data_IF_122287220507
#
_entry.id   IF_122287220507
#
_cell.length_a   1.000
_cell.length_b   1.000
_cell.length_c   1.000
_cell.angle_alpha   90.00
_cell.angle_beta   90.00
_cell.angle_gamma   90.00
#
_symmetry.space_group_name_H-M   'P 1'
#
loop_
_entity.id
_entity.type
_entity.pdbx_description
1 polymer ?
#
# COMPACT_ATOMS: atom_id res chain seq x y z
N UNK A 1 33.27 -13.25 -12.50
CA UNK A 1 31.46 -13.48 -11.84
C UNK A 1 30.73 -11.99 -12.82
N UNK A 2 30.05 -12.58 -13.40
CA UNK A 2 28.82 -11.68 -14.34
C UNK A 2 28.23 -11.24 -13.05
N UNK A 3 27.84 -9.97 -12.78
CA UNK A 3 26.99 -9.07 -11.73
C UNK A 3 25.88 -9.33 -12.59
N UNK A 4 24.69 -10.20 -11.86
CA UNK A 4 23.87 -10.01 -12.52
C UNK A 4 23.07 -8.39 -12.98
N UNK A 5 22.19 -8.37 -13.85
CA UNK A 5 22.01 -6.76 -14.45
C UNK A 5 20.75 -6.47 -13.20
N UNK A 6 20.60 -5.59 -12.68
CA UNK A 6 19.80 -5.13 -11.78
C UNK A 6 18.80 -5.06 -12.41
N UNK A 7 17.27 -4.75 -11.51
CA UNK A 7 15.70 -4.84 -11.93
C UNK A 7 15.83 -4.12 -13.17
N UNK A 8 16.27 -2.62 -12.55
CA UNK A 8 16.04 -1.84 -13.63
C UNK A 8 16.53 -1.84 -14.94
N UNK A 9 18.17 -2.34 -15.09
CA UNK A 9 18.47 -2.71 -16.62
C UNK A 9 17.51 -3.52 -17.35
N UNK A 10 17.40 -4.70 -16.52
CA UNK A 10 16.66 -6.04 -16.90
C UNK A 10 15.00 -5.27 -17.63
N UNK A 11 14.17 -4.62 -17.09
CA UNK A 11 13.22 -3.73 -17.01
C UNK A 11 13.16 -2.64 -18.44
N UNK A 12 14.11 -2.25 -18.47
CA UNK A 12 14.68 -0.88 -19.50
C UNK A 12 14.81 -2.10 -20.93
N UNK A 13 15.61 -2.99 -20.86
CA UNK A 13 15.68 -3.94 -21.99
C UNK A 13 15.05 -4.23 -22.27
N UNK A 14 13.81 -5.20 -21.36
CA UNK A 14 12.44 -5.77 -21.93
C UNK A 14 11.37 -4.72 -22.62
N UNK A 15 11.76 -3.81 -22.28
CA UNK A 15 9.98 -2.77 -22.43
C UNK A 15 11.10 -1.55 -23.69
N UNK A 16 12.40 -1.74 -23.98
CA UNK A 16 13.01 -0.72 -25.16
C UNK A 16 12.13 -0.69 -26.34
N UNK A 17 11.60 -1.88 -26.58
CA UNK A 17 10.42 -1.60 -27.70
C UNK A 17 9.05 -0.74 -27.98
N UNK A 18 8.44 -0.20 -26.25
CA UNK A 18 7.34 0.76 -25.79
C UNK A 18 8.30 1.92 -25.79
N UNK A 19 7.16 3.24 -26.29
CA UNK A 19 7.63 4.53 -26.42
C UNK A 19 7.25 4.68 -24.60
N UNK A 20 7.59 6.21 -24.25
CA UNK A 20 7.58 6.41 -22.97
C UNK A 20 6.03 6.59 -22.76
N UNK A 21 5.36 7.07 -23.89
CA UNK A 21 3.60 7.57 -24.08
C UNK A 21 2.73 6.33 -23.84
N UNK A 22 3.19 5.31 -24.83
CA UNK A 22 2.72 3.87 -24.81
C UNK A 22 2.83 3.07 -23.21
N UNK A 23 4.16 3.30 -22.55
CA UNK A 23 4.05 2.45 -21.20
C UNK A 23 3.12 3.38 -20.62
N UNK A 24 3.31 4.39 -20.81
CA UNK A 24 1.87 5.52 -19.71
C UNK A 24 0.71 5.14 -20.13
N UNK A 25 -0.11 5.22 -21.66
CA UNK A 25 -1.02 5.02 -21.61
C UNK A 25 -1.31 2.91 -21.51
N UNK A 26 -0.42 2.09 -21.19
CA UNK A 26 -0.83 1.21 -20.33
C UNK A 26 -1.21 0.80 -19.37
N UNK A 27 -0.35 1.69 -18.62
CA UNK A 27 -0.41 2.22 -16.95
C UNK A 27 -1.40 3.19 -16.63
N UNK A 28 -2.52 3.54 -17.41
CA UNK A 28 -2.53 4.88 -17.05
C UNK A 28 -3.40 5.27 -15.87
N UNK A 29 -4.62 4.41 -15.35
CA UNK A 29 -5.14 4.19 -14.16
C UNK A 29 -4.72 3.04 -13.39
N UNK A 30 -3.77 3.07 -12.42
CA UNK A 30 -3.40 1.84 -11.70
C UNK A 30 -4.65 2.29 -10.66
N UNK A 31 -4.78 0.96 -9.89
CA UNK A 31 -5.67 1.11 -8.40
C UNK A 31 -4.61 0.71 -7.59
N UNK A 32 -4.64 1.97 -6.46
CA UNK A 32 -3.38 1.90 -5.45
C UNK A 32 -3.85 1.81 -4.30
N UNK A 33 -3.37 0.35 -3.21
CA UNK A 33 -4.33 0.26 -1.95
C UNK A 33 -3.32 0.73 -1.39
N UNK A 34 -3.51 1.73 -0.52
CA UNK A 34 -3.33 2.19 0.53
C UNK A 34 -4.01 2.68 2.12
N UNK A 35 -3.01 2.36 2.89
CA UNK A 35 -3.42 1.93 4.23
C UNK A 35 -2.76 2.06 5.55
N UNK A 36 -3.06 2.21 7.13
CA UNK A 36 -2.26 2.11 7.82
C UNK A 36 -1.56 0.79 7.91
N UNK A 37 -0.50 0.45 8.29
CA UNK A 37 0.15 -0.78 8.55
C UNK A 37 -0.75 -1.65 8.98
N UNK A 38 -0.89 -3.09 9.23
CA UNK A 38 -1.62 -3.69 9.75
C UNK A 38 -3.17 -3.80 9.52
N UNK A 39 -3.60 -3.52 8.20
CA UNK A 39 -4.82 -2.75 8.27
C UNK A 39 -5.34 -3.91 7.67
N UNK A 40 -4.86 -4.81 7.25
CA UNK A 40 -5.44 -5.96 6.38
C UNK A 40 -5.41 -6.18 4.93
N UNK A 41 -4.79 -5.22 4.48
CA UNK A 41 -4.27 -4.46 2.74
C UNK A 41 -3.87 -5.74 1.89
N UNK A 42 -2.80 -6.96 2.73
CA UNK A 42 -2.58 -8.06 1.85
C UNK A 42 -3.76 -8.74 1.65
N UNK A 43 -4.92 -8.77 2.96
CA UNK A 43 -6.19 -9.19 2.28
C UNK A 43 -6.59 -8.77 1.44
N UNK A 44 -7.04 -7.48 1.30
CA UNK A 44 -7.87 -7.40 -0.51
C UNK A 44 -7.18 -7.47 -1.31
N UNK A 45 -5.21 -7.29 -1.36
CA UNK A 45 -4.56 -7.14 -2.41
C UNK A 45 -4.87 -8.87 -2.95
N UNK A 46 -4.34 -9.79 -2.05
CA UNK A 46 -4.71 -11.18 -2.40
C UNK A 46 -6.54 -11.33 -3.21
N UNK A 47 -7.46 -10.81 -2.24
CA UNK A 47 -8.52 -11.04 -3.11
C UNK A 47 -8.61 -10.27 -4.64
N UNK A 48 -8.45 -8.98 -4.73
CA UNK A 48 -8.76 -8.33 -5.82
C UNK A 48 -7.52 -9.12 -6.92
N UNK A 49 -6.40 -9.17 -6.62
CA UNK A 49 -5.13 -9.88 -7.21
C UNK A 49 -5.73 -11.07 -8.52
N UNK A 50 -7.14 -11.59 -7.89
CA UNK A 50 -7.71 -13.00 -8.98
C UNK A 50 -8.52 -12.49 -9.46
N UNK A 51 -8.76 -10.89 -9.78
CA UNK A 51 -10.11 -10.87 -10.42
C UNK A 51 -9.72 -10.09 -11.41
N UNK A 52 -10.42 -10.88 -12.93
CA UNK A 52 -10.20 -10.69 -14.03
C UNK A 52 -10.07 -9.70 -14.49
N UNK A 53 -8.96 -8.93 -15.11
CA UNK A 53 -8.78 -7.20 -15.38
C UNK A 53 -7.74 -6.78 -14.90
N UNK A 54 -7.50 -6.96 -13.32
CA UNK A 54 -6.55 -7.03 -12.89
C UNK A 54 -5.15 -7.25 -12.58
N UNK A 55 -3.98 -6.52 -13.16
CA UNK A 55 -2.48 -6.69 -13.30
C UNK A 55 -2.09 -6.45 -11.88
N UNK A 56 -0.97 -7.16 -11.70
CA UNK A 56 -0.41 -7.11 -10.55
C UNK A 56 1.12 -7.35 -10.81
N UNK A 57 2.27 -6.95 -9.60
CA UNK A 57 3.50 -7.01 -9.79
C UNK A 57 4.04 -8.72 -9.01
N UNK A 58 3.25 -9.10 -8.21
CA UNK A 58 3.07 -10.53 -7.59
C UNK A 58 3.42 -10.17 -5.84
N UNK A 59 3.72 -9.11 -5.65
CA UNK A 59 3.65 -8.66 -4.37
C UNK A 59 3.82 -6.88 -4.32
N UNK A 60 4.58 -6.31 -3.37
CA UNK A 60 4.72 -5.23 -2.58
C UNK A 60 6.20 -4.58 -3.58
N UNK A 61 5.50 -3.60 -4.15
CA UNK A 61 7.09 -2.52 -4.76
C UNK A 61 8.40 -2.44 -4.33
N UNK A 62 8.55 -2.84 -3.31
CA UNK A 62 9.97 -2.37 -2.78
C UNK A 62 11.02 -2.39 -3.14
N UNK A 63 10.90 -3.67 -4.49
CA UNK A 63 12.13 -3.98 -5.21
C UNK A 63 12.57 -2.85 -6.16
N UNK A 64 10.87 -2.98 -6.39
CA UNK A 64 11.25 -1.59 -7.82
C UNK A 64 11.75 0.16 -7.28
N UNK A 65 11.48 0.25 -6.19
CA UNK A 65 11.84 1.58 -5.24
C UNK A 65 13.12 1.42 -4.52
N UNK A 66 13.75 -0.05 -4.62
CA UNK A 66 15.31 0.13 -4.16
C UNK A 66 15.85 0.00 -5.27
N UNK A 67 15.56 0.20 -6.99
CA UNK A 67 16.38 -0.23 -7.66
C UNK A 67 16.67 1.88 -7.87
N UNK A 68 16.35 2.41 -7.42
CA UNK A 68 16.65 4.16 -7.47
C UNK A 68 17.40 4.64 -6.01
N UNK A 69 18.18 4.75 -5.96
CA UNK A 69 19.58 5.26 -4.73
C UNK A 69 18.79 6.56 -4.10
N UNK A 70 18.16 7.80 -5.16
CA UNK A 70 17.74 8.89 -4.28
C UNK A 70 16.06 8.75 -4.12
N UNK A 71 15.68 7.84 -4.12
CA UNK A 71 14.55 7.13 -3.40
C UNK A 71 14.69 6.98 -2.17
N UNK A 72 15.83 5.89 -1.58
CA UNK A 72 15.79 5.56 -0.03
C UNK A 72 16.47 6.15 0.90
N UNK A 73 15.68 5.66 1.50
CA UNK A 73 15.79 6.56 2.87
C UNK A 73 16.80 6.40 4.05
N UNK A 74 18.35 6.08 3.24
CA UNK A 74 19.26 5.44 4.16
C UNK A 74 20.15 6.21 4.40
N UNK A 75 19.99 7.95 4.19
CA UNK A 75 20.64 8.85 4.64
C UNK A 75 20.58 9.07 6.53
N UNK A 76 21.42 9.50 6.71
CA UNK A 76 21.26 9.82 8.06
C UNK A 76 20.64 11.31 8.10
N UNK A 77 20.63 12.39 7.44
CA UNK A 77 19.25 12.80 7.86
C UNK A 77 18.31 13.24 7.40
N UNK A 78 17.73 11.06 7.28
CA UNK A 78 16.16 11.27 6.56
C UNK A 78 15.43 11.90 7.69
N UNK A 79 14.47 12.41 7.52
CA UNK A 79 13.31 13.20 7.89
C UNK A 79 12.21 11.88 7.89
N UNK A 80 11.98 11.61 7.21
CA UNK A 80 11.02 10.68 6.88
C UNK A 80 11.37 9.38 5.65
N UNK A 81 10.60 8.25 5.96
CA UNK A 81 10.20 7.56 4.70
C UNK A 81 9.41 8.46 3.63
N UNK A 82 8.62 9.51 3.78
CA UNK A 82 7.82 9.98 2.69
C UNK A 82 8.77 10.41 1.40
N UNK A 83 8.16 10.12 0.23
CA UNK A 83 8.53 10.75 -1.40
C UNK A 83 7.67 11.78 -1.72
N UNK A 84 8.02 13.09 -1.97
CA UNK A 84 7.48 14.04 -2.35
C UNK A 84 7.20 14.03 -4.39
N UNK A 85 6.58 15.23 -4.69
CA UNK A 85 6.87 15.66 -6.03
C UNK A 85 7.87 15.63 -6.85
N UNK A 86 8.67 16.09 -5.64
CA UNK A 86 10.33 16.85 -6.59
C UNK A 86 11.24 15.70 -6.44
N UNK A 87 11.21 14.27 -5.83
CA UNK A 87 11.44 12.86 -6.03
C UNK A 87 11.18 12.07 -7.62
N UNK A 88 10.48 12.64 -8.21
CA UNK A 88 9.54 11.65 -9.26
C UNK A 88 9.69 13.20 -10.74
N UNK A 89 11.47 13.24 -11.04
CA UNK A 89 11.31 13.42 -12.16
C UNK A 89 10.58 12.73 -13.04
N UNK A 90 11.32 13.12 -15.11
CA UNK A 90 10.35 12.47 -15.68
C UNK A 90 10.88 11.22 -16.18
N UNK A 91 12.58 11.34 -15.82
CA UNK A 91 13.40 10.29 -16.18
C UNK A 91 13.08 9.28 -15.22
N UNK A 92 12.69 9.41 -13.55
CA UNK A 92 12.55 7.92 -12.30
C UNK A 92 10.67 7.99 -13.03
N UNK A 93 10.30 8.42 -13.38
CA UNK A 93 8.86 8.21 -14.14
C UNK A 93 8.53 7.50 -14.82
N UNK A 94 9.71 7.38 -15.95
CA UNK A 94 9.25 6.67 -16.97
C UNK A 94 10.31 5.22 -16.64
N UNK A 95 11.41 5.34 -15.96
CA UNK A 95 11.95 3.90 -15.39
C UNK A 95 11.04 3.46 -14.77
N UNK A 96 10.66 3.91 -13.66
CA UNK A 96 9.76 3.24 -12.66
C UNK A 96 8.54 2.70 -13.31
N UNK A 97 7.97 3.12 -14.47
CA UNK A 97 6.30 2.78 -15.16
C UNK A 97 6.74 1.33 -16.08
N UNK A 98 8.69 1.59 -16.54
CA UNK A 98 9.21 0.34 -17.15
C UNK A 98 9.07 -0.79 -16.34
N UNK A 99 9.57 -0.45 -14.84
CA UNK A 99 9.37 -1.84 -13.51
C UNK A 99 8.48 -2.03 -14.07
N UNK A 100 7.20 -1.36 -13.46
CA UNK A 100 6.16 -1.98 -13.27
C UNK A 100 5.87 -2.70 -14.56
N UNK A 101 5.68 -2.48 -15.62
CA UNK A 101 5.36 -2.91 -17.11
C UNK A 101 6.19 -4.57 -17.09
N UNK A 102 7.22 -4.40 -16.58
CA UNK A 102 8.26 -5.64 -16.68
C UNK A 102 7.58 -6.67 -15.94
N UNK A 103 7.15 -6.33 -14.74
CA UNK A 103 6.70 -7.15 -13.52
C UNK A 103 5.50 -7.51 -13.33
N UNK A 104 4.51 -6.92 -14.44
CA UNK A 104 3.24 -7.45 -14.30
C UNK A 104 2.47 -8.13 -14.82
N UNK A 105 1.79 -8.84 -14.02
CA UNK A 105 0.62 -10.36 -14.71
C UNK A 105 -0.39 -10.23 -14.58
N UNK A 106 -1.27 -10.93 -15.44
CA UNK A 106 -2.08 -11.10 -14.99
C UNK A 106 -3.09 -11.83 -13.96
N UNK A 107 -4.37 -11.93 -13.57
CA UNK A 107 -5.03 -13.04 -12.35
C UNK A 107 -4.74 -14.20 -12.35
N UNK A 108 -3.90 -14.88 -13.11
CA UNK A 108 -3.69 -16.34 -13.50
C UNK A 108 -2.02 -16.16 -13.60
N UNK A 109 -1.58 -15.14 -13.16
CA UNK A 109 0.32 -14.86 -12.95
C UNK A 109 1.10 -14.94 -14.21
N UNK A 110 0.14 -14.74 -15.39
CA UNK A 110 1.05 -14.74 -16.58
C UNK A 110 1.39 -13.65 -17.05
N UNK A 111 2.98 -13.17 -17.06
CA UNK A 111 3.60 -11.61 -17.53
C UNK A 111 3.31 -11.00 -18.54
N UNK A 112 2.36 -10.03 -18.65
CA UNK A 112 2.37 -8.95 -19.77
C UNK A 112 3.36 -8.76 -21.07
N UNK A 113 4.27 -9.13 -20.82
CA UNK A 113 5.48 -9.13 -22.05
C UNK A 113 5.68 -10.78 -22.24
N UNK A 114 5.22 -11.79 -21.66
CA UNK A 114 5.24 -13.19 -22.45
C UNK A 114 3.80 -13.48 -23.36
N UNK A 115 2.94 -12.34 -23.32
CA UNK A 115 1.50 -12.59 -24.58
C UNK A 115 2.16 -12.12 -25.70
N UNK A 116 1.66 -12.67 -26.49
CA UNK A 116 1.85 -12.50 -28.41
C UNK A 116 1.27 -11.10 -28.06
N UNK A 117 2.14 -10.24 -29.13
CA UNK A 117 1.53 -9.00 -29.43
C UNK A 117 0.00 -8.32 -29.75
N UNK A 118 -0.63 -9.48 -30.64
CA UNK A 118 -1.75 -9.82 -30.69
C UNK A 118 -2.92 -9.52 -29.41
N UNK A 119 -2.26 -10.44 -29.10
CA UNK A 119 -3.19 -11.13 -27.17
C UNK A 119 -3.18 -9.52 -26.23
N UNK A 120 -2.23 -8.87 -26.56
CA UNK A 120 -1.62 -7.80 -25.27
C UNK A 120 -3.06 -6.48 -25.24
N UNK A 121 -3.64 -6.47 -23.71
CA UNK A 121 -4.45 -5.55 -23.89
C UNK A 121 -3.66 -4.36 -24.11
N UNK A 122 -4.65 -3.34 -24.80
CA UNK A 122 -4.55 -1.70 -24.68
C UNK A 122 -4.07 -0.94 -23.71
N UNK A 123 -4.72 -1.34 -22.50
CA UNK A 123 -4.41 -1.58 -21.28
C UNK A 123 -4.61 -1.85 -20.32
N UNK A 124 -3.81 -1.55 -19.32
CA UNK A 124 -4.09 -2.65 -18.22
C UNK A 124 -4.23 -1.96 -17.01
N UNK A 125 -4.94 -2.98 -15.83
CA UNK A 125 -5.63 -2.01 -14.61
C UNK A 125 -4.57 -2.68 -13.69
N UNK A 126 -3.53 -2.07 -13.74
CA UNK A 126 -2.65 -2.25 -12.21
C UNK A 126 -2.64 -2.13 -11.06
N UNK A 127 -2.95 -3.20 -10.39
CA UNK A 127 -3.56 -3.59 -8.84
C UNK A 127 -1.95 -3.36 -7.88
N UNK A 128 -2.13 -2.02 -7.13
CA UNK A 128 -0.63 -1.99 -6.40
C UNK A 128 -0.98 -1.92 -5.30
N UNK A 129 -0.57 -2.40 -3.99
CA UNK A 129 -0.35 -2.59 -2.88
C UNK A 129 1.11 -2.56 -2.26
N UNK A 130 1.54 -0.99 -0.87
CA UNK A 130 2.63 -1.22 -0.46
C UNK A 130 2.51 -0.42 0.74
N UNK A 131 2.64 -0.61 1.55
CA UNK A 131 2.26 -0.09 2.72
C UNK A 131 3.03 1.25 3.15
N UNK A 132 4.10 1.33 2.59
CA UNK A 132 4.45 2.44 3.06
C UNK A 132 4.23 3.75 2.00
N UNK A 133 3.76 3.20 1.10
CA UNK A 133 2.61 3.98 -0.37
C UNK A 133 1.86 5.26 0.39
N UNK A 134 1.44 4.56 1.84
CA UNK A 134 0.67 5.75 2.79
C UNK A 134 1.37 7.05 2.65
N UNK A 135 2.44 7.17 2.73
CA UNK A 135 3.60 8.20 2.75
C UNK A 135 3.88 9.32 1.60
N UNK A 136 3.41 8.52 0.21
CA UNK A 136 3.63 8.59 -1.00
C UNK A 136 2.87 9.20 -1.98
N UNK A 137 2.05 9.58 -1.77
CA UNK A 137 0.60 9.90 -2.48
C UNK A 137 1.60 10.49 -3.48
N UNK A 138 1.61 11.77 -2.91
CA UNK A 138 2.44 12.64 -4.02
C UNK A 138 2.94 12.63 -4.89
N UNK A 139 4.04 11.51 -4.63
CA UNK A 139 5.31 10.77 -5.75
C UNK A 139 4.36 9.97 -7.04
N UNK A 140 3.42 9.31 -6.04
CA UNK A 140 2.93 8.35 -7.13
C UNK A 140 1.80 9.21 -8.13
N UNK A 141 1.32 10.13 -7.80
CA UNK A 141 0.49 11.08 -8.68
C UNK A 141 1.55 11.26 -9.84
N UNK A 142 3.00 11.76 -9.09
CA UNK A 142 3.76 12.09 -10.76
C UNK A 142 4.12 11.19 -11.24
N UNK A 143 4.15 9.73 -10.65
CA UNK A 143 4.26 8.34 -11.55
C UNK A 143 3.42 8.11 -12.55
N UNK A 144 2.17 8.39 -11.66
CA UNK A 144 0.80 7.25 -12.28
C UNK A 144 -0.46 8.70 -11.83
N UNK A 145 -0.75 10.29 -13.07
CA UNK A 145 -1.60 11.14 -13.00
C UNK A 145 -2.87 11.12 -12.61
N UNK A 146 -3.37 9.52 -13.11
CA UNK A 146 -4.54 9.42 -13.07
C UNK A 146 -4.73 7.73 -12.27
N UNK A 147 -3.99 7.84 -11.51
CA UNK A 147 -3.99 6.72 -10.41
C UNK A 147 -5.21 6.81 -9.74
N UNK A 148 -5.98 5.73 -9.22
CA UNK A 148 -7.30 5.74 -7.87
C UNK A 148 -6.72 5.37 -7.27
N UNK A 149 -7.09 5.26 -5.80
CA UNK A 149 -6.70 5.09 -4.39
C UNK A 149 -7.51 4.46 -4.17
N UNK A 150 -7.46 3.09 -3.37
CA UNK A 150 -8.27 2.65 -2.13
C UNK A 150 -8.08 2.76 -0.93
N UNK A 151 -8.49 3.53 0.18
CA UNK A 151 -8.23 3.63 1.50
C UNK A 151 -8.49 2.51 2.03
N UNK A 152 -7.87 1.93 2.47
CA UNK A 152 -8.38 0.51 3.14
C UNK A 152 -8.52 0.96 5.06
N UNK A 153 -9.39 1.57 5.73
CA UNK A 153 -9.06 1.18 6.94
C UNK A 153 -9.54 0.26 7.49
N UNK A 154 -9.22 0.73 9.38
CA UNK A 154 -9.40 -0.20 10.23
C UNK A 154 -9.27 -0.09 11.57
N UNK A 155 -10.57 -0.23 12.23
CA UNK A 155 -10.85 -0.13 14.18
C UNK A 155 -9.02 0.32 14.67
N UNK A 156 -9.17 2.03 15.55
CA UNK A 156 -7.72 1.86 15.86
C UNK A 156 -7.01 0.92 16.39
N UNK A 157 -7.65 0.77 17.66
CA UNK A 157 -7.17 -0.33 18.85
C UNK A 157 -7.21 -1.53 18.20
N UNK A 158 -7.85 -2.70 17.54
CA UNK A 158 -7.51 -3.41 17.11
C UNK A 158 -6.39 -3.10 15.77
N UNK A 159 -5.99 -2.39 15.06
CA UNK A 159 -4.93 -2.12 14.22
C UNK A 159 -3.87 -2.17 14.83
N UNK A 160 -3.60 -1.14 16.02
CA UNK A 160 -2.52 -0.65 16.72
C UNK A 160 -2.33 -1.50 17.70
N UNK A 161 -2.77 -2.49 18.25
CA UNK A 161 -2.71 -3.79 19.01
C UNK A 161 -2.25 -4.73 17.67
N UNK A 162 -1.98 -4.88 16.54
CA UNK A 162 -1.65 -5.32 15.46
C UNK A 162 -0.59 -4.92 15.12
N UNK A 163 -0.12 -3.60 15.28
CA UNK A 163 1.21 -2.88 15.08
C UNK A 163 1.98 -3.09 15.89
N UNK A 164 1.57 -3.12 17.27
CA UNK A 164 2.56 -3.52 18.80
C UNK A 164 3.26 -4.72 18.46
N UNK A 165 2.04 -6.19 18.59
CA UNK A 165 2.35 -7.27 18.22
C UNK A 165 3.31 -7.66 17.39
N UNK A 166 3.23 -7.02 15.65
CA UNK A 166 4.41 -7.11 14.49
C UNK A 166 5.77 -6.33 14.82
N UNK A 167 5.47 -5.48 16.02
CA UNK A 167 6.73 -4.77 16.49
C UNK A 167 7.55 -5.69 17.38
N UNK A 168 7.04 -6.46 17.98
CA UNK A 168 7.00 -7.64 18.85
C UNK A 168 7.93 -8.51 18.09
N UNK A 169 7.93 -8.83 17.10
CA UNK A 169 8.73 -10.06 16.05
C UNK A 169 9.47 -8.98 15.58
N UNK A 170 9.08 -8.14 14.96
CA UNK A 170 10.23 -7.60 13.99
C UNK A 170 11.80 -6.78 15.15
N UNK A 171 11.43 -6.88 16.57
CA UNK A 171 12.76 -6.54 17.38
C UNK A 171 13.08 -8.31 17.95
N UNK A 172 12.88 -9.08 17.23
CA UNK A 172 13.41 -10.34 17.65
C UNK A 172 13.72 -10.98 16.54
N UNK A 173 13.17 -10.47 15.02
CA UNK A 173 13.72 -10.95 14.00
C UNK A 173 14.19 -9.76 12.76
N UNK A 174 13.99 -10.31 11.78
CA UNK A 174 13.67 -9.83 10.25
C UNK A 174 12.41 -9.09 9.53
N UNK A 175 11.47 -10.15 10.21
CA UNK A 175 10.01 -9.54 9.86
C UNK A 175 9.37 -8.13 10.20
N UNK A 176 8.57 -7.45 8.96
CA UNK A 176 8.49 -6.48 9.24
C UNK A 176 9.22 -4.94 9.60
N UNK A 177 10.83 -5.30 9.34
CA UNK A 177 11.68 -4.53 9.72
C UNK A 177 12.12 -3.98 8.45
N UNK A 178 11.99 -2.35 8.55
CA UNK A 178 12.31 -1.88 7.47
C UNK A 178 13.83 -1.19 7.24
N UNK A 179 14.30 -0.64 8.56
CA UNK A 179 15.73 -0.09 8.78
C UNK A 179 16.52 -0.55 10.15
N UNK A 180 17.25 -1.13 9.51
CA UNK A 180 18.65 -1.62 11.06
C UNK A 180 19.24 -0.68 11.11
N UNK A 181 19.71 -0.15 12.54
CA UNK A 181 20.05 0.76 12.82
C UNK A 181 20.13 1.98 12.45
N UNK A 182 19.14 2.23 12.25
CA UNK A 182 18.03 3.58 12.17
C UNK A 182 19.09 4.69 12.96
N UNK A 183 19.91 5.77 11.95
CA UNK A 183 20.66 7.04 12.96
C UNK A 183 19.64 7.85 13.61
N UNK A 184 20.07 7.92 15.34
CA UNK A 184 19.08 8.31 15.99
C UNK A 184 18.62 7.39 16.89
N UNK A 185 18.18 6.59 16.22
CA UNK A 185 17.08 5.07 17.16
C UNK A 185 17.75 4.86 17.93
N UNK A 186 17.09 4.50 19.60
CA UNK A 186 17.17 3.85 20.40
C UNK A 186 17.07 2.49 20.78
N UNK A 187 16.31 1.95 19.45
CA UNK A 187 16.37 0.64 19.34
C UNK A 187 17.04 -0.10 18.11
N UNK A 188 17.12 -1.77 18.34
CA UNK A 188 18.05 -1.91 16.73
C UNK A 188 17.22 -2.12 15.98
N UNK A 189 16.20 -2.02 15.72
CA UNK A 189 15.66 -1.97 14.12
C UNK A 189 14.23 -1.22 14.60
N UNK A 190 13.77 -0.82 13.35
CA UNK A 190 12.44 0.24 13.18
C UNK A 190 11.78 -0.53 11.95
N UNK A 191 10.68 -0.93 12.56
CA UNK A 191 9.55 -1.37 11.52
C UNK A 191 8.67 -0.36 10.87
N UNK A 192 7.87 -1.04 9.92
CA UNK A 192 7.16 -0.87 8.57
C UNK A 192 7.29 0.73 8.43
N UNK A 193 6.62 1.52 8.07
CA UNK A 193 7.23 3.33 7.15
C UNK A 193 7.65 4.19 8.36
N UNK A 194 7.77 5.08 7.88
CA UNK A 194 8.66 5.53 9.03
C UNK A 194 8.38 7.40 8.05
N UNK A 195 7.43 7.93 9.60
CA UNK A 195 6.35 8.88 9.44
C UNK A 195 7.41 9.75 9.49
N UNK A 196 7.42 11.44 9.09
CA UNK A 196 7.57 12.86 9.52
C UNK A 196 7.43 12.93 10.94
N UNK A 197 8.07 12.93 11.60
CA UNK A 197 8.41 13.37 13.06
C UNK A 197 8.67 12.34 14.17
N UNK A 198 8.74 10.87 13.30
CA UNK A 198 9.34 9.96 14.34
C UNK A 198 10.07 10.03 15.48
N UNK A 199 11.15 11.06 15.20
CA UNK A 199 11.90 11.20 16.32
C UNK A 199 11.81 11.34 17.85
N UNK A 200 10.12 12.06 17.49
CA UNK A 200 9.60 12.13 18.62
C UNK A 200 9.32 11.17 19.96
N UNK A 201 9.61 9.98 19.07
CA UNK A 201 8.99 8.59 19.65
C UNK A 201 10.63 7.95 20.41
N UNK A 202 11.68 8.68 20.16
CA UNK A 202 12.51 7.92 21.04
C UNK A 202 12.53 7.95 22.58
N UNK A 203 12.74 6.88 22.96
CA UNK A 203 12.05 6.67 24.55
C UNK A 203 11.27 6.34 24.89
N UNK A 204 10.14 6.21 23.85
CA UNK A 204 8.28 6.00 23.94
C UNK A 204 8.03 4.76 23.84
N UNK A 205 7.06 4.11 25.10
CA UNK A 205 6.39 2.93 24.77
C UNK A 205 5.94 2.24 23.70
N UNK A 206 5.99 0.79 23.00
CA UNK A 206 5.83 0.42 21.61
C UNK A 206 4.40 0.70 20.82
N UNK A 207 3.40 0.94 22.29
CA UNK A 207 2.03 1.15 22.07
C UNK A 207 1.88 2.76 21.55
N UNK A 208 2.56 3.73 22.05
CA UNK A 208 2.85 5.42 21.30
C UNK A 208 2.96 5.40 19.94
N UNK A 209 4.59 4.05 19.89
CA UNK A 209 4.79 4.55 18.78
C UNK A 209 4.10 3.30 17.48
N UNK A 210 3.35 2.57 17.57
CA UNK A 210 1.92 1.81 17.26
C UNK A 210 0.74 2.92 17.18
N UNK A 211 0.48 3.66 18.04
CA UNK A 211 -0.48 4.53 17.51
C UNK A 211 -0.13 5.46 16.65
N UNK A 212 1.27 6.13 16.77
CA UNK A 212 1.57 7.10 16.09
C UNK A 212 1.68 6.88 14.35
N UNK A 213 2.22 5.56 14.65
CA UNK A 213 1.87 5.51 13.14
C UNK A 213 1.04 4.85 12.25
N UNK A 214 0.22 4.55 13.20
CA UNK A 214 -1.11 4.26 12.85
C UNK A 214 -1.92 5.53 12.43
N UNK A 215 -2.17 6.85 13.22
CA UNK A 215 -2.57 7.81 12.99
C UNK A 215 -2.26 9.02 12.07
N UNK A 216 -0.57 8.77 12.46
CA UNK A 216 0.42 9.52 11.07
C UNK A 216 -0.13 9.02 9.62
N UNK A 217 -0.39 7.76 9.52
CA UNK A 217 -0.09 6.99 8.32
C UNK A 217 -1.85 7.35 7.88
N UNK A 218 -2.86 6.91 8.54
CA UNK A 218 -4.35 7.75 7.75
C UNK A 218 -4.05 9.14 7.90
N UNK A 219 -4.10 9.82 9.13
CA UNK A 219 -4.14 11.38 8.88
C UNK A 219 -3.28 11.96 7.41
N UNK A 220 -2.16 11.36 6.86
CA UNK A 220 -1.45 11.61 5.60
C UNK A 220 -2.46 11.60 4.51
N UNK A 221 -2.41 9.67 4.47
CA UNK A 221 -3.55 9.84 2.98
C UNK A 221 -4.53 10.65 2.93
N UNK A 222 -5.18 10.93 4.17
CA UNK A 222 -6.85 11.81 4.14
C UNK A 222 -6.58 12.83 3.56
N UNK A 223 -5.40 13.52 4.12
CA UNK A 223 -5.11 15.14 3.88
C UNK A 223 -5.10 14.98 2.18
N UNK A 224 -4.52 13.91 1.19
CA UNK A 224 -3.74 13.52 -0.08
C UNK A 224 -5.32 13.26 -0.72
N UNK A 225 -5.68 12.43 -0.24
CA UNK A 225 -6.96 12.06 -0.94
C UNK A 225 -8.45 13.14 -0.53
N UNK A 226 -8.16 14.31 0.60
CA UNK A 226 -8.94 15.07 0.12
C UNK A 226 -9.03 16.05 -1.13
N UNK A 227 -7.36 16.03 -1.36
CA UNK A 227 -7.17 17.21 -2.53
C UNK A 227 -7.83 16.60 -4.10
N UNK A 228 -8.60 15.18 -3.79
CA UNK A 228 -8.45 14.68 -5.42
C UNK A 228 -10.30 14.74 -5.50
N UNK A 229 -10.49 14.38 -6.77
CA UNK A 229 -12.11 13.75 -7.24
C UNK A 229 -12.63 12.56 -6.40
N UNK A 230 -13.81 12.82 -5.86
CA UNK A 230 -14.43 11.61 -5.61
C UNK A 230 -14.12 10.35 -6.20
N UNK A 231 -14.45 10.52 -7.64
CA UNK A 231 -14.18 9.68 -7.99
C UNK A 231 -12.37 8.82 -8.20
N UNK A 232 -11.89 9.48 -7.88
CA UNK A 232 -10.11 9.30 -8.06
C UNK A 232 -9.99 8.73 -6.80
N UNK A 233 -10.96 7.78 -5.63
CA UNK A 233 -10.42 7.18 -4.21
C UNK A 233 -11.80 6.76 -3.84
N UNK A 234 -11.84 5.46 -2.87
CA UNK A 234 -12.76 4.58 -2.40
C UNK A 234 -12.26 4.16 -1.49
N UNK A 235 -12.81 4.24 -0.08
CA UNK A 235 -12.92 4.21 1.19
C UNK A 235 -13.42 2.29 1.20
N UNK A 236 -13.35 1.58 1.86
CA UNK A 236 -12.71 0.26 2.64
C UNK A 236 -12.82 0.24 3.93
N UNK A 237 -13.57 -0.57 4.51
CA UNK A 237 -13.82 -0.43 6.05
C UNK A 237 -13.15 -1.97 6.11
N UNK A 238 -12.36 -2.34 6.86
CA UNK A 238 -11.83 -3.88 7.33
C UNK A 238 -13.03 -4.47 7.33
N UNK A 239 -13.33 -4.27 8.22
CA UNK A 239 -14.85 -4.78 8.96
C UNK A 239 -15.83 -5.03 7.80
N UNK A 240 -16.03 -4.66 7.25
CA UNK A 240 -17.09 -4.42 5.63
C UNK A 240 -16.56 -5.43 4.87
N UNK A 241 -15.03 -5.56 5.09
CA UNK A 241 -14.27 -6.34 3.97
C UNK A 241 -14.61 -8.00 4.26
N UNK A 242 -14.39 -8.06 5.82
CA UNK A 242 -14.58 -9.35 6.21
C UNK A 242 -15.97 -9.58 6.26
N UNK A 243 -17.16 -8.97 6.54
CA UNK A 243 -18.76 -9.13 6.83
C UNK A 243 -19.24 -9.67 5.23
N UNK A 244 -18.83 -9.13 4.12
CA UNK A 244 -19.12 -8.72 2.90
C UNK A 244 -18.19 -8.62 2.02
N UNK A 245 -17.35 -9.68 1.83
CA UNK A 245 -16.35 -9.92 0.57
C UNK A 245 -16.63 -9.59 -0.52
N UNK A 246 -17.90 -10.15 -1.07
CA UNK A 246 -18.28 -10.23 -2.22
C UNK A 246 -18.79 -8.19 -2.68
N UNK A 247 -19.90 -8.24 -1.82
CA UNK A 247 -20.00 -6.93 -2.09
C UNK A 247 -19.13 -6.09 -2.13
N UNK A 248 -18.04 -5.79 -1.44
CA UNK A 248 -16.65 -5.13 -1.46
C UNK A 248 -16.19 -5.07 -2.79
N UNK A 249 -15.77 -6.30 -3.08
CA UNK A 249 -14.76 -6.85 -4.31
C UNK A 249 -15.82 -6.44 -5.75
N UNK A 250 -17.51 -6.72 -5.50
CA UNK A 250 -17.75 -6.22 -6.80
C UNK A 250 -18.08 -4.53 -6.67
N UNK A 251 -18.05 -3.41 -6.04
CA UNK A 251 -17.65 -2.19 -5.68
C UNK A 251 -16.43 -1.61 -6.01
N UNK A 252 -15.50 -2.29 -5.40
CA UNK A 252 -14.06 -2.26 -6.18
C UNK A 252 -14.04 -2.06 -7.67
N UNK A 253 -14.11 -3.38 -8.34
CA UNK A 253 -14.55 -3.66 -9.74
C UNK A 253 -14.76 -2.77 -10.14
N UNK A 254 -16.01 -1.95 -10.12
CA UNK A 254 -16.92 -0.79 -10.59
C UNK A 254 -15.88 0.24 -10.57
N UNK A 255 -15.41 0.45 -9.16
CA UNK A 255 -14.26 1.61 -9.07
C UNK A 255 -13.65 1.66 -9.95
N UNK A 256 -12.94 0.18 -10.16
CA UNK A 256 -11.61 0.42 -11.15
C UNK A 256 -11.82 0.56 -12.48
N UNK A 257 -13.10 0.40 -13.10
CA UNK A 257 -13.48 0.49 -14.55
C UNK A 257 -13.45 -0.83 -14.79
N UNK A 258 -13.33 -1.87 -13.92
CA UNK A 258 -13.78 -3.26 -14.89
C UNK A 258 -15.28 -3.96 -14.56
N UNK A 259 -15.95 -4.55 -15.59
CA UNK A 259 -16.96 -5.12 -15.76
C UNK A 259 -16.74 -6.52 -15.30
N UNK A 260 -17.48 -7.33 -13.99
CA UNK A 260 -16.82 -8.44 -13.67
C UNK A 260 -18.32 -9.17 -12.97
N UNK A 261 -18.77 -10.14 -13.51
CA UNK A 261 -19.89 -10.96 -12.72
C UNK A 261 -19.44 -11.57 -11.31
N UNK A 262 -20.20 -11.89 -10.64
CA UNK A 262 -19.95 -12.71 -9.21
C UNK A 262 -19.25 -13.99 -9.39
N UNK A 263 -19.93 -14.70 -10.67
CA UNK A 263 -18.97 -16.30 -10.74
C UNK A 263 -17.12 -15.84 -11.00
N UNK A 264 -16.76 -14.84 -11.81
CA UNK A 264 -15.32 -14.26 -11.43
C UNK A 264 -15.10 -13.84 -10.24
N UNK A 265 -15.66 -13.77 -9.51
CA UNK A 265 -14.87 -13.60 -8.61
C UNK A 265 -14.59 -14.45 -7.62
N UNK A 266 -13.22 -14.23 -6.44
CA UNK A 266 -13.46 -15.74 -5.59
C UNK A 266 -13.78 -16.09 -4.56
N UNK A 267 -14.71 -17.32 -4.86
CA UNK A 267 -15.54 -17.98 -3.98
C UNK A 267 -14.70 -18.36 -3.26
N UNK A 268 -15.60 -19.16 -2.14
CA UNK A 268 -15.56 -19.72 -0.92
C UNK A 268 -15.01 -18.81 0.35
N UNK A 269 -14.85 -19.51 1.57
CA UNK A 269 -13.95 -18.56 2.73
C UNK A 269 -13.19 -18.03 2.76
N UNK A 270 -12.91 -16.86 3.69
CA UNK A 270 -11.79 -15.79 3.53
C UNK A 270 -10.55 -16.67 3.93
N UNK A 271 -9.51 -17.02 3.07
CA UNK A 271 -8.29 -18.02 3.62
C UNK A 271 -7.77 -16.41 4.46
N UNK A 272 -6.99 -16.99 5.32
CA UNK A 272 -6.04 -15.91 5.75
C UNK A 272 -5.03 -15.31 4.95
N UNK A 273 -4.52 -14.37 5.06
CA UNK A 273 -3.58 -13.58 4.11
C UNK A 273 -2.20 -14.14 4.75
N UNK A 274 -1.02 -14.50 4.08
CA UNK A 274 0.29 -15.06 3.72
C UNK A 274 0.95 -14.23 4.95
N UNK A 275 0.51 -12.69 5.32
CA UNK A 275 1.32 -12.07 6.44
C UNK A 275 0.46 -11.96 7.86
N UNK A 276 -0.56 -13.04 7.89
CA UNK A 276 -1.02 -12.91 9.23
C UNK A 276 -0.32 -13.87 9.97
N UNK A 277 -0.13 -12.38 11.16
CA UNK A 277 0.17 -13.58 12.34
C UNK A 277 -0.25 -14.41 13.34
N UNK A 278 -1.51 -14.02 13.40
CA UNK A 278 -2.50 -14.72 14.46
C UNK A 278 -4.13 -14.78 13.32
N UNK A 279 -5.22 -15.60 13.99
CA UNK A 279 -6.39 -15.32 13.33
C UNK A 279 -6.66 -14.13 13.61
N UNK A 280 -7.83 -13.73 12.72
CA UNK A 280 -8.27 -11.89 13.08
C UNK A 280 -9.24 -12.66 14.46
N UNK A 281 -9.48 -11.52 15.53
CA UNK A 281 -10.34 -11.60 16.98
C UNK A 281 -10.21 -10.27 17.30
N UNK A 282 -11.94 -9.64 16.95
CA UNK A 282 -11.81 -8.67 17.40
C UNK A 282 -11.98 -7.44 18.85
N UNK A 283 -11.77 -8.99 19.80
CA UNK A 283 -11.17 -8.61 21.08
C UNK A 283 -9.34 -8.96 21.48
N UNK A 284 -8.82 -9.51 20.59
CA UNK A 284 -7.46 -9.83 20.65
C UNK A 284 -7.00 -8.00 21.38
N UNK A 285 -7.12 -6.86 20.92
CA UNK A 285 -6.75 -5.76 21.37
C UNK A 285 -7.11 -5.37 22.76
N UNK A 286 -8.17 -6.34 23.44
CA UNK A 286 -8.01 -6.24 25.18
C UNK A 286 -6.83 -6.95 25.63
N UNK A 287 -5.89 -7.87 25.10
CA UNK A 287 -4.45 -7.54 25.66
C UNK A 287 -3.57 -6.39 25.91
N UNK A 288 -4.08 -5.62 24.92
CA UNK A 288 -3.24 -4.32 25.13
C UNK A 288 -4.30 -3.23 26.02
N UNK A 289 -5.45 -3.15 26.28
CA UNK A 289 -5.90 -2.34 26.97
C UNK A 289 -5.81 -1.21 27.43
N UNK A 290 -4.70 -1.65 28.21
CA UNK A 290 -3.95 -1.18 29.44
C UNK A 290 -3.32 0.11 29.11
N UNK A 291 -2.53 -0.38 27.43
CA UNK A 291 -1.47 0.46 27.03
C UNK A 291 -2.03 1.77 25.98
N UNK A 292 -3.12 1.05 25.60
CA UNK A 292 -4.12 1.88 25.13
C UNK A 292 -4.70 2.97 25.61
N UNK A 293 -5.23 2.75 27.03
CA UNK A 293 -5.87 3.96 27.74
C UNK A 293 -5.75 5.44 27.39
N UNK A 294 -4.59 5.12 28.05
CA UNK A 294 -3.78 6.66 27.36
C UNK A 294 -3.72 7.61 26.53
N UNK A 295 -3.83 6.02 25.51
CA UNK A 295 -4.11 6.38 23.97
C UNK A 295 -5.37 6.98 23.38
N UNK A 296 -6.51 6.99 23.86
CA UNK A 296 -7.27 6.98 23.14
C UNK A 296 -8.34 8.49 22.51
N UNK A 297 -7.69 9.37 23.11
CA UNK A 297 -7.91 10.72 22.65
C UNK A 297 -7.39 10.90 20.81
N UNK A 298 -5.96 11.18 20.96
CA UNK A 298 -5.44 11.01 19.80
C UNK A 298 -5.95 10.05 18.99
N UNK A 299 -6.54 8.27 18.99
CA UNK A 299 -6.95 7.70 17.94
C UNK A 299 -8.32 7.92 18.15
N UNK A 300 -9.00 8.83 18.47
CA UNK A 300 -10.24 9.03 18.50
C UNK A 300 -10.50 10.28 17.42
N UNK A 301 -9.50 11.22 17.66
CA UNK A 301 -9.64 12.03 16.45
C UNK A 301 -9.54 11.47 15.20
N UNK A 302 -8.37 10.60 15.04
CA UNK A 302 -8.08 10.21 13.73
C UNK A 302 -8.85 9.28 12.97
N UNK A 303 -9.62 8.54 14.29
CA UNK A 303 -10.95 7.93 13.71
C UNK A 303 -12.34 8.72 13.44
N UNK A 304 -12.36 9.79 14.27
CA UNK A 304 -13.79 10.77 13.78
C UNK A 304 -13.10 11.42 12.45
N UNK A 305 -12.03 11.65 12.31
CA UNK A 305 -11.72 12.00 10.96
C UNK A 305 -11.81 10.93 9.87
N UNK A 306 -11.68 10.33 10.10
CA UNK A 306 -11.79 8.46 9.08
C UNK A 306 -13.53 8.69 8.69
N UNK A 307 -14.46 8.61 9.86
CA UNK A 307 -15.81 8.61 9.58
C UNK A 307 -16.52 9.82 9.03
N UNK A 308 -16.15 11.16 9.24
CA UNK A 308 -16.52 12.10 8.85
C UNK A 308 -16.09 12.32 7.32
N UNK A 309 -15.08 12.01 6.84
CA UNK A 309 -14.77 11.84 5.75
C UNK A 309 -15.23 10.78 4.31
N UNK A 310 -14.98 9.54 5.23
CA UNK A 310 -15.72 8.19 4.71
C UNK A 310 -17.53 8.48 4.32
N UNK A 311 -18.22 8.97 5.29
CA UNK A 311 -19.56 9.29 5.37
C UNK A 311 -19.71 10.22 4.21
N UNK A 312 -18.89 11.16 4.11
CA UNK A 312 -19.16 12.51 3.32
C UNK A 312 -19.44 11.45 1.74
N UNK A 313 -18.35 10.48 1.42
CA UNK A 313 -18.25 9.99 0.39
C UNK A 313 -19.21 9.06 -0.13
N UNK A 314 -19.80 8.81 0.92
CA UNK A 314 -21.39 7.86 0.67
C UNK A 314 -22.08 7.98 0.49
N UNK A 315 -22.59 10.20 0.24
CA UNK A 315 -23.64 10.62 0.15
C UNK A 315 -23.20 11.36 -1.57
N UNK A 316 -22.02 11.00 -1.83
CA UNK A 316 -22.38 11.21 -3.19
C UNK A 316 -22.36 10.52 -4.74
N UNK A 317 -22.38 8.83 -4.24
CA UNK A 317 -22.59 8.14 -4.79
C UNK A 317 -23.79 7.29 -4.50
#
# INVERSE_FOLDING_TARGET
MGTLPSLLNTALGATAHFSPEETEALLREPVIIVSAPRSGSNLLFELMSKIPGFWNIGGESHAIFGTFPHLRAENAAVDSGSLRKSHADAATCRRMRACFLFLAKDHRGIPYLRLAPAERPRGIRLLEKTPRNALNIPFLLEVFPEARFVFLHRDARENVASIIEAWKVGLQGDRFVTFRDLPGWDRPAWCFLLPPGWRSLIGKPLAEIAAFQWSSSNNIILDHLADLPAARWHPVSYAHLVAAPMETLISLSRFAGLSVTEAELPAGPLRLSRTTLKPPDPQKWKQHEQNLRGLAPALEDTEERIRRICAADQVFR
#
